data_IF_982423231116
#
_entry.id   IF_982423231116
#
_cell.length_a   1.000
_cell.length_b   1.000
_cell.length_c   1.000
_cell.angle_alpha   90.00
_cell.angle_beta   90.00
_cell.angle_gamma   90.00
#
_symmetry.space_group_name_H-M   'P 1'
#
loop_
_entity.id
_entity.type
_entity.pdbx_description
1 polymer ?
#
# COMPACT_ATOMS: atom_id res chain seq x y z
N UNK A 1 15.87 14.83 -18.90
CA UNK A 1 16.56 14.41 -17.62
C UNK A 1 18.46 14.67 -18.12
N UNK A 2 18.97 14.87 -17.34
CA UNK A 2 20.32 15.93 -16.86
C UNK A 2 20.71 14.12 -17.25
N UNK A 3 22.37 14.40 -17.54
CA UNK A 3 23.16 13.11 -17.79
C UNK A 3 23.62 12.48 -16.75
N UNK A 4 23.78 13.39 -15.43
CA UNK A 4 23.37 12.66 -13.73
C UNK A 4 22.31 11.82 -13.23
N UNK A 5 21.35 12.16 -13.79
CA UNK A 5 19.90 11.77 -13.17
C UNK A 5 20.03 10.54 -14.06
N UNK A 6 20.53 10.22 -15.31
CA UNK A 6 20.20 9.04 -16.19
C UNK A 6 21.37 7.93 -15.32
N UNK A 7 22.32 8.33 -15.05
CA UNK A 7 23.21 7.21 -14.44
C UNK A 7 22.78 7.09 -12.96
N UNK A 8 22.37 7.70 -11.98
CA UNK A 8 21.73 7.84 -10.71
C UNK A 8 20.46 7.15 -10.91
N UNK A 9 20.09 6.45 -12.35
CA UNK A 9 18.58 5.67 -11.63
C UNK A 9 19.44 4.57 -12.36
N UNK A 10 20.09 4.08 -12.36
CA UNK A 10 20.82 2.69 -12.36
C UNK A 10 22.03 2.42 -11.49
N UNK A 11 21.87 3.26 -10.52
CA UNK A 11 22.45 3.36 -9.49
C UNK A 11 22.62 2.12 -8.22
N UNK A 12 21.47 1.64 -8.20
CA UNK A 12 20.60 0.57 -7.58
C UNK A 12 21.22 -0.62 -7.74
N UNK A 13 21.81 -1.27 -9.43
CA UNK A 13 22.47 -2.12 -9.64
C UNK A 13 24.25 -2.11 -9.82
N UNK A 14 24.74 -0.78 -10.28
CA UNK A 14 25.61 -0.25 -10.45
C UNK A 14 26.51 0.04 -9.56
N UNK A 15 26.58 0.69 -8.38
CA UNK A 15 27.12 1.23 -7.64
C UNK A 15 26.68 1.11 -6.31
N UNK A 16 25.57 0.22 -5.97
CA UNK A 16 25.15 -0.82 -4.69
C UNK A 16 26.60 -1.40 -4.17
N UNK A 17 26.60 -1.29 -3.16
CA UNK A 17 27.99 -1.99 -2.50
C UNK A 17 26.92 -2.76 -1.37
N UNK A 18 26.24 -3.96 -2.07
CA UNK A 18 25.54 -5.43 -1.21
C UNK A 18 26.61 -5.63 -0.31
N UNK A 19 25.93 -5.30 0.85
CA UNK A 19 26.81 -5.96 2.31
C UNK A 19 25.51 -6.93 3.21
N UNK A 20 25.60 -7.83 3.66
CA UNK A 20 24.78 -8.95 4.23
C UNK A 20 24.31 -8.04 5.33
N UNK A 21 23.30 -8.43 5.62
CA UNK A 21 22.75 -7.95 7.14
C UNK A 21 22.66 -6.28 7.07
N UNK A 22 22.71 -5.62 5.93
CA UNK A 22 22.61 -4.36 6.57
C UNK A 22 21.88 -3.96 5.34
N UNK A 23 20.60 -3.25 5.72
CA UNK A 23 19.52 -2.30 4.91
C UNK A 23 19.88 -0.93 4.62
N UNK A 24 20.70 -0.48 3.34
CA UNK A 24 21.38 0.11 3.19
C UNK A 24 20.43 1.06 2.52
N UNK A 25 19.34 0.31 1.28
CA UNK A 25 18.86 0.78 0.31
C UNK A 25 17.08 0.13 0.12
N UNK A 26 15.98 0.46 -0.29
CA UNK A 26 14.86 -0.90 -0.91
C UNK A 26 14.85 -1.92 -1.30
N UNK A 27 16.25 -1.72 -2.20
CA UNK A 27 16.38 -3.13 -3.01
C UNK A 27 17.28 -4.17 -2.26
N UNK A 28 17.93 -3.83 -0.97
CA UNK A 28 18.17 -5.18 -0.25
C UNK A 28 16.68 -5.32 0.64
N UNK A 29 16.05 -4.79 0.63
CA UNK A 29 14.78 -5.65 1.16
C UNK A 29 14.36 -6.98 0.38
N UNK A 30 13.42 -7.96 1.38
CA UNK A 30 13.21 -9.48 1.08
C UNK A 30 12.29 -9.32 -0.35
N UNK A 31 11.57 -8.37 -0.01
CA UNK A 31 10.38 -8.09 -1.12
C UNK A 31 10.96 -7.85 -2.47
N UNK A 32 11.83 -6.95 -2.61
CA UNK A 32 12.36 -6.90 -4.17
C UNK A 32 13.44 -8.03 -4.21
N UNK A 33 14.12 -8.69 -4.04
CA UNK A 33 14.72 -9.97 -4.12
C UNK A 33 13.67 -11.02 -4.89
N UNK A 34 12.38 -11.42 -3.90
CA UNK A 34 11.56 -12.22 -4.50
C UNK A 34 11.25 -11.60 -5.86
N UNK A 35 10.63 -10.10 -5.54
CA UNK A 35 9.89 -9.62 -6.87
C UNK A 35 10.74 -9.80 -8.40
N UNK A 36 12.28 -9.54 -7.85
CA UNK A 36 13.19 -9.58 -8.55
C UNK A 36 13.21 -11.42 -9.56
N UNK A 37 13.13 -11.91 -8.83
CA UNK A 37 13.30 -13.36 -8.88
C UNK A 37 12.23 -14.28 -9.64
N UNK A 38 11.21 -13.52 -9.75
CA UNK A 38 10.19 -14.07 -10.49
C UNK A 38 9.72 -13.40 -11.28
N UNK A 39 10.66 -11.72 -12.01
CA UNK A 39 10.62 -11.21 -12.81
C UNK A 39 11.87 -10.71 -13.29
N UNK A 40 12.14 -11.96 -14.14
CA UNK A 40 13.72 -11.87 -14.25
C UNK A 40 14.16 -10.82 -16.00
N UNK A 41 13.24 -10.84 -16.24
CA UNK A 41 12.80 -9.99 -17.54
C UNK A 41 13.10 -8.58 -16.89
N UNK A 42 12.55 -8.22 -15.42
CA UNK A 42 12.15 -7.10 -15.43
C UNK A 42 13.44 -6.56 -15.35
N UNK A 43 14.44 -7.41 -14.08
CA UNK A 43 15.85 -7.16 -13.96
C UNK A 43 16.54 -6.84 -14.17
N UNK A 44 16.58 -7.84 -15.12
CA UNK A 44 17.69 -7.57 -16.38
C UNK A 44 18.37 -6.12 -17.10
N UNK A 45 17.06 -5.77 -17.26
CA UNK A 45 17.34 -3.79 -17.48
C UNK A 45 17.04 -2.93 -16.16
N UNK A 46 18.80 -2.21 -15.97
CA UNK A 46 18.42 -1.92 -14.42
C UNK A 46 17.75 -0.53 -14.67
N UNK A 47 17.32 0.05 -15.86
CA UNK A 47 16.28 1.43 -16.36
C UNK A 47 15.42 1.10 -16.22
N UNK A 48 14.56 0.00 -16.35
CA UNK A 48 13.19 -0.11 -15.59
C UNK A 48 12.86 -0.06 -14.26
N UNK A 49 12.00 0.87 -13.78
CA UNK A 49 11.75 1.75 -12.78
C UNK A 49 10.48 1.02 -11.69
N UNK A 50 11.78 0.68 -10.25
CA UNK A 50 10.25 0.46 -9.62
C UNK A 50 9.77 1.98 -8.90
N UNK A 51 8.37 1.46 -8.34
CA UNK A 51 7.65 2.47 -8.18
C UNK A 51 6.94 2.49 -6.61
N UNK A 52 7.38 3.38 -5.41
CA UNK A 52 6.59 3.65 -4.43
C UNK A 52 5.68 4.08 -4.69
N UNK A 53 4.34 3.88 -4.18
CA UNK A 53 2.99 4.56 -3.59
C UNK A 53 2.73 5.16 -2.46
N UNK A 54 2.83 6.58 -1.92
CA UNK A 54 2.84 6.73 -0.80
C UNK A 54 1.03 8.10 -0.65
N UNK A 55 0.65 7.23 0.33
CA UNK A 55 -0.62 8.10 0.31
C UNK A 55 -1.37 8.78 1.65
N UNK A 56 -1.18 9.99 1.77
CA UNK A 56 -1.71 10.40 2.76
C UNK A 56 -3.18 11.62 2.58
N UNK A 57 -3.57 12.13 3.94
CA UNK A 57 -4.43 12.90 3.52
C UNK A 57 -4.33 14.56 4.22
N UNK A 58 -4.45 15.09 3.88
CA UNK A 58 -3.30 16.90 3.70
C UNK A 58 -4.52 18.05 3.86
N UNK A 59 -4.24 18.47 4.96
CA UNK A 59 -4.88 20.02 5.08
C UNK A 59 -4.10 20.73 4.75
N UNK A 60 -4.31 21.44 3.50
CA UNK A 60 -3.43 22.82 3.17
C UNK A 60 -3.51 23.94 4.13
N UNK A 61 -5.01 24.38 4.06
CA UNK A 61 -5.20 25.76 4.93
C UNK A 61 -5.03 25.76 6.18
N UNK A 62 -4.48 24.87 7.11
CA UNK A 62 -3.91 25.09 8.43
C UNK A 62 -5.24 25.95 9.47
N UNK A 63 -6.23 26.62 8.59
CA UNK A 63 -7.04 27.63 9.93
C UNK A 63 -7.93 26.66 10.21
N UNK A 64 -8.39 26.71 11.48
CA UNK A 64 -9.42 25.73 12.14
C UNK A 64 -11.07 25.86 11.74
N UNK A 65 -11.01 26.74 10.54
CA UNK A 65 -12.86 27.06 10.46
C UNK A 65 -13.56 26.74 8.70
N UNK A 66 -12.71 25.83 8.08
CA UNK A 66 -13.16 25.78 6.61
C UNK A 66 -13.03 23.83 6.48
N UNK A 67 -14.37 23.30 6.88
CA UNK A 67 -14.22 21.80 6.86
C UNK A 67 -13.85 21.44 5.51
N UNK A 68 -12.68 21.67 4.88
CA UNK A 68 -12.23 21.24 3.24
C UNK A 68 -10.82 20.47 3.58
N UNK A 69 -11.32 19.63 3.25
CA UNK A 69 -10.05 18.40 3.27
C UNK A 69 -9.57 18.39 2.27
N UNK A 70 -8.24 18.66 1.79
CA UNK A 70 -7.76 18.38 0.05
C UNK A 70 -6.97 16.56 0.66
N UNK A 71 -7.60 16.03 -0.35
CA UNK A 71 -6.76 14.60 -0.55
C UNK A 71 -5.52 14.43 -1.43
N UNK A 72 -4.65 14.90 -1.50
CA UNK A 72 -3.46 15.14 -1.85
C UNK A 72 -2.47 13.72 -1.69
N UNK A 73 -2.77 12.39 -2.79
CA UNK A 73 -3.07 11.10 -1.92
C UNK A 73 -2.40 10.26 -2.88
N UNK A 74 -1.75 10.27 -3.87
CA UNK A 74 -0.75 9.32 -4.77
C UNK A 74 0.65 9.96 -4.68
N UNK A 75 1.42 9.99 -4.16
CA UNK A 75 3.24 10.32 -4.23
C UNK A 75 3.91 9.40 -4.98
N UNK A 76 4.24 9.38 -6.35
CA UNK A 76 4.98 7.87 -7.05
C UNK A 76 6.75 8.80 -6.49
N UNK A 77 6.97 7.83 -5.64
CA UNK A 77 8.67 7.45 -5.42
C UNK A 77 9.50 6.66 -6.39
N UNK A 78 10.73 7.21 -7.34
CA UNK A 78 11.47 6.15 -8.07
C UNK A 78 12.43 5.54 -6.82
N UNK A 79 12.04 4.29 -6.82
CA UNK A 79 13.53 3.85 -5.74
C UNK A 79 14.39 3.38 -6.65
N UNK A 80 14.78 3.51 -7.41
CA UNK A 80 16.05 3.41 -8.44
C UNK A 80 17.08 4.37 -8.15
N UNK A 81 17.06 5.26 -7.85
CA UNK A 81 17.61 6.50 -6.99
C UNK A 81 18.01 6.37 -5.87
N UNK A 82 19.34 6.86 -6.10
CA UNK A 82 20.04 6.75 -4.80
C UNK A 82 19.13 7.38 -3.27
N UNK A 83 19.17 6.72 -2.20
CA UNK A 83 18.53 6.99 -0.38
C UNK A 83 18.52 8.88 -0.41
N UNK A 84 20.13 9.50 -0.84
CA UNK A 84 19.67 10.77 -0.37
C UNK A 84 19.26 11.36 -1.61
N UNK A 85 18.55 11.05 -2.33
CA UNK A 85 17.76 11.52 -3.82
C UNK A 85 16.27 11.48 -3.38
N UNK A 86 15.86 9.99 -3.83
CA UNK A 86 14.78 8.95 -3.85
C UNK A 86 13.73 9.74 -3.08
N UNK A 87 13.91 10.28 -1.73
CA UNK A 87 12.98 11.48 -0.87
C UNK A 87 12.74 12.57 -1.28
N UNK A 88 13.41 13.68 -2.24
CA UNK A 88 13.51 14.83 -2.38
C UNK A 88 12.22 15.44 -3.54
N UNK A 89 11.65 16.20 -3.04
CA UNK A 89 10.75 17.23 -4.28
C UNK A 89 10.80 16.54 -5.39
N UNK A 90 12.23 17.22 -6.07
CA UNK A 90 11.72 17.38 -7.64
C UNK A 90 12.12 15.90 -8.12
N UNK A 91 11.94 14.67 -7.22
CA UNK A 91 12.02 13.56 -7.79
C UNK A 91 10.54 12.64 -7.22
N UNK A 92 10.10 13.14 -6.36
CA UNK A 92 8.64 12.99 -6.46
C UNK A 92 7.49 13.48 -7.23
N UNK A 93 6.99 12.67 -7.75
CA UNK A 93 5.85 12.72 -8.28
C UNK A 93 4.45 13.05 -7.38
N UNK A 94 3.28 13.99 -7.59
CA UNK A 94 1.64 13.84 -7.26
C UNK A 94 1.40 13.49 -8.65
N UNK A 95 0.48 12.23 -8.00
CA UNK A 95 0.03 11.92 -9.31
C UNK A 95 -1.57 12.54 -9.57
N UNK A 96 -2.02 12.70 -8.28
CA UNK A 96 -3.30 12.43 -8.31
C UNK A 96 -3.32 13.72 -6.83
N UNK A 97 -4.54 14.46 -7.03
CA UNK A 97 -4.98 15.76 -6.47
C UNK A 97 -6.62 15.72 -6.34
N UNK A 98 -7.07 15.13 -5.19
CA UNK A 98 -8.81 15.11 -4.74
C UNK A 98 -9.41 16.42 -4.30
N UNK A 99 -9.78 17.39 -4.94
CA UNK A 99 -10.26 18.56 -3.81
C UNK A 99 -11.51 18.33 -3.08
N UNK A 100 -12.02 18.15 -2.42
CA UNK A 100 -13.72 18.08 -1.72
C UNK A 100 -13.88 18.04 -0.21
N UNK A 101 -14.72 18.51 0.41
CA UNK A 101 -15.05 18.95 1.72
C UNK A 101 -14.72 17.78 2.60
N UNK A 102 -15.26 16.32 2.13
CA UNK A 102 -15.06 15.24 2.81
C UNK A 102 -14.09 14.30 2.24
N UNK A 103 -13.55 13.27 2.82
CA UNK A 103 -12.96 12.17 1.98
C UNK A 103 -13.62 11.38 1.15
N UNK A 104 -12.94 11.18 -0.31
CA UNK A 104 -13.34 10.37 -0.93
C UNK A 104 -14.03 9.13 -0.93
N UNK A 105 -13.81 8.25 0.57
CA UNK A 105 -14.01 6.88 0.59
C UNK A 105 -13.80 5.97 -0.04
N UNK A 106 -15.23 5.65 -0.63
CA UNK A 106 -15.88 4.38 -1.52
C UNK A 106 -15.47 4.57 -2.66
N UNK A 107 -15.84 6.36 -3.39
CA UNK A 107 -15.36 6.59 -4.43
C UNK A 107 -13.76 6.98 -4.87
N UNK A 108 -12.90 7.15 -3.94
CA UNK A 108 -11.59 6.75 -4.86
C UNK A 108 -10.89 6.20 -5.56
N UNK A 109 -11.66 5.48 -5.97
CA UNK A 109 -11.36 3.85 -7.01
C UNK A 109 -12.02 4.11 -8.48
N UNK A 110 -12.83 5.47 -8.73
CA UNK A 110 -13.22 6.51 -9.44
C UNK A 110 -11.70 7.47 -10.16
N UNK A 111 -11.51 7.96 -9.29
CA UNK A 111 -9.95 8.76 -9.51
C UNK A 111 -8.99 8.01 -9.54
N UNK A 112 -9.02 7.14 -9.10
CA UNK A 112 -7.45 5.84 -9.62
C UNK A 112 -7.50 5.20 -10.45
N UNK A 113 -8.52 5.00 -10.82
CA UNK A 113 -8.69 4.38 -12.41
C UNK A 113 -7.87 5.00 -13.72
N UNK A 114 -7.67 6.08 -13.83
CA UNK A 114 -6.92 6.40 -15.06
C UNK A 114 -5.61 6.05 -14.30
N UNK A 115 -5.10 6.50 -13.13
CA UNK A 115 -3.92 5.96 -12.37
C UNK A 115 -3.38 4.80 -12.88
N UNK A 116 -4.15 3.86 -12.98
CA UNK A 116 -4.20 2.11 -12.43
C UNK A 116 -4.30 1.52 -14.27
N UNK A 117 -4.92 2.51 -14.73
CA UNK A 117 -4.44 2.10 -16.08
C UNK A 117 -2.80 2.20 -16.87
N UNK A 118 -2.92 3.25 -16.41
CA UNK A 118 -1.51 3.80 -16.44
C UNK A 118 -0.48 2.66 -16.55
N UNK A 119 -0.64 2.74 -15.08
CA UNK A 119 0.26 1.92 -14.37
C UNK A 119 0.32 0.57 -15.28
N UNK A 120 -0.60 0.06 -15.44
CA UNK A 120 -0.76 -1.19 -16.63
C UNK A 120 0.04 -1.10 -17.69
N UNK A 121 -0.70 -0.37 -18.82
CA UNK A 121 0.34 0.21 -19.63
C UNK A 121 1.73 0.57 -19.56
N UNK A 122 2.56 0.57 -18.75
CA UNK A 122 3.85 0.76 -18.54
C UNK A 122 4.23 -0.37 -18.07
N UNK A 123 3.23 -1.40 -17.77
CA UNK A 123 4.07 -2.44 -17.23
C UNK A 123 4.02 -3.36 -18.56
N UNK A 124 2.70 -3.65 -19.20
CA UNK A 124 2.67 -4.28 -20.30
C UNK A 124 3.34 -4.50 -21.41
N UNK A 125 3.14 -2.61 -21.86
CA UNK A 125 3.33 -1.84 -23.17
C UNK A 125 4.85 -1.94 -22.98
N UNK A 126 4.79 -0.49 -22.12
CA UNK A 126 5.86 0.03 -21.98
C UNK A 126 6.40 1.04 -22.61
N UNK A 127 7.07 2.44 -22.17
CA UNK A 127 7.03 3.42 -22.95
C UNK A 127 8.44 3.48 -23.78
N UNK A 128 8.53 3.85 -24.94
CA UNK A 128 9.78 4.22 -25.89
C UNK A 128 10.44 5.57 -24.90
N UNK A 129 11.37 5.31 -24.71
CA UNK A 129 12.02 6.66 -23.61
C UNK A 129 13.78 6.95 -24.26
N UNK A 130 14.14 7.89 -24.41
CA UNK A 130 15.73 8.12 -25.09
C UNK A 130 16.63 8.54 -23.21
N UNK A 131 17.34 7.61 -23.39
CA UNK A 131 18.68 7.35 -22.58
C UNK A 131 19.51 8.29 -22.79
N UNK A 132 19.52 9.51 -21.94
CA UNK A 132 20.59 10.96 -22.42
C UNK A 132 22.17 10.35 -21.79
N UNK A 133 22.04 9.37 -21.14
CA UNK A 133 23.84 8.77 -20.61
C UNK A 133 23.94 7.65 -22.14
N UNK A 134 23.05 6.38 -22.25
CA UNK A 134 23.65 5.57 -23.51
C UNK A 134 23.46 6.01 -24.64
N UNK A 135 22.62 7.18 -24.83
CA UNK A 135 22.34 7.58 -26.23
C UNK A 135 21.50 6.64 -27.03
N UNK A 136 20.65 5.71 -26.12
CA UNK A 136 20.29 4.96 -27.01
C UNK A 136 18.66 4.84 -26.33
N UNK A 137 17.65 4.50 -27.68
CA UNK A 137 16.27 4.40 -27.03
C UNK A 137 15.83 3.06 -26.59
N UNK A 138 14.89 2.89 -25.39
CA UNK A 138 14.72 2.07 -24.72
C UNK A 138 13.59 1.78 -24.18
N UNK A 139 12.84 0.63 -24.14
CA UNK A 139 11.49 0.47 -24.24
C UNK A 139 11.30 0.28 -22.37
N UNK A 140 11.31 1.88 -21.16
CA UNK A 140 10.81 1.83 -20.22
C UNK A 140 9.94 1.15 -19.41
N UNK A 141 9.96 0.01 -18.46
CA UNK A 141 8.73 -0.45 -18.06
C UNK A 141 8.83 -0.09 -16.77
N UNK A 142 7.61 -0.05 -16.16
CA UNK A 142 7.62 0.43 -14.64
C UNK A 142 6.53 -0.64 -13.46
N UNK A 143 7.02 -0.74 -12.63
CA UNK A 143 6.06 -1.77 -11.25
C UNK A 143 6.42 -0.97 -10.01
N UNK A 144 5.02 -1.01 -9.71
CA UNK A 144 4.53 -0.51 -7.23
C UNK A 144 4.95 -1.96 -7.29
N UNK A 145 6.10 -1.49 -6.25
CA UNK A 145 5.99 -2.45 -5.56
C UNK A 145 5.31 -2.62 -4.09
N UNK A 146 5.23 -1.16 -3.72
CA UNK A 146 4.26 -1.34 -1.98
C UNK A 146 3.56 0.03 -2.17
N UNK A 147 2.85 0.32 -0.88
CA UNK A 147 1.74 1.35 -1.02
C UNK A 147 2.21 2.11 0.42
N UNK A 148 2.31 2.94 0.84
CA UNK A 148 3.12 3.80 2.08
C UNK A 148 2.20 4.60 2.03
N UNK A 149 0.93 4.14 3.36
CA UNK A 149 -0.43 4.06 3.85
C UNK A 149 -0.17 4.47 5.41
N UNK A 150 -0.62 5.68 5.80
CA UNK A 150 -1.46 5.18 7.64
C UNK A 150 -2.34 4.16 7.43
N UNK A 151 -2.93 3.95 8.93
CA UNK A 151 -4.23 3.35 8.79
C UNK A 151 -5.19 3.36 8.33
N UNK A 152 -5.41 4.85 8.37
CA UNK A 152 -6.93 5.12 7.56
C UNK A 152 -6.98 5.17 6.25
N UNK A 153 -6.07 5.49 5.21
CA UNK A 153 -5.76 5.20 4.10
C UNK A 153 -5.77 3.65 3.47
N UNK A 154 -4.84 3.14 4.30
CA UNK A 154 -4.94 1.70 4.34
C UNK A 154 -6.35 1.02 4.08
N UNK A 155 -7.33 1.76 4.92
CA UNK A 155 -8.55 0.99 4.51
C UNK A 155 -9.21 1.62 3.50
N UNK A 156 -9.41 2.97 3.23
CA UNK A 156 -9.67 3.13 2.27
C UNK A 156 -9.08 2.78 1.01
N UNK A 157 -7.80 2.39 0.96
CA UNK A 157 -7.39 2.05 -0.52
C UNK A 157 -7.40 0.43 -0.60
N UNK A 158 -6.91 -0.34 0.34
CA UNK A 158 -7.24 -1.77 0.34
C UNK A 158 -8.64 -2.13 0.35
N UNK A 159 -9.52 -0.90 0.74
CA UNK A 159 -10.88 -1.40 1.15
C UNK A 159 -11.30 -2.33 1.92
N UNK A 160 -10.25 -2.87 2.97
CA UNK A 160 -10.71 -3.46 4.36
C UNK A 160 -10.98 -2.04 5.42
N UNK A 161 -12.27 -2.52 5.90
CA UNK A 161 -12.47 -1.54 6.87
C UNK A 161 -11.63 -1.50 8.32
N UNK A 162 -11.17 -0.54 7.92
CA UNK A 162 -10.16 -0.62 9.68
C UNK A 162 -10.98 0.29 11.00
N UNK A 163 -12.73 0.34 10.34
CA UNK A 163 -13.13 0.91 11.22
C UNK A 163 -14.08 -0.35 12.60
N UNK A 164 -14.03 -0.67 13.34
CA UNK A 164 -15.17 -1.75 14.20
C UNK A 164 -14.28 -2.78 14.52
N UNK A 165 -14.39 -3.97 15.06
CA UNK A 165 -14.02 -5.07 15.58
C UNK A 165 -13.06 -6.25 14.56
N UNK A 166 -13.00 -6.08 13.40
CA UNK A 166 -12.22 -6.60 12.62
C UNK A 166 -10.87 -5.66 11.92
N UNK A 167 -10.93 -4.88 12.99
CA UNK A 167 -9.83 -3.71 11.99
C UNK A 167 -8.43 -4.27 10.87
N UNK A 168 -8.14 -5.41 11.90
CA UNK A 168 -6.87 -5.71 11.73
C UNK A 168 -6.72 -6.56 10.17
N UNK A 169 -5.90 -6.40 9.16
CA UNK A 169 -6.10 -7.25 7.58
C UNK A 169 -5.00 -8.49 8.36
N UNK A 170 -4.38 -8.10 8.89
CA UNK A 170 -3.62 -9.19 9.38
C UNK A 170 -4.29 -10.59 9.90
N UNK A 171 -4.65 -10.19 11.63
CA UNK A 171 -5.25 -10.84 11.72
C UNK A 171 -7.13 -11.72 11.68
N UNK A 172 -7.30 -10.73 10.57
CA UNK A 172 -8.73 -11.09 10.05
C UNK A 172 -10.04 -11.43 11.34
N UNK A 173 -10.19 -12.70 10.74
CA UNK A 173 -11.16 -13.04 11.75
C UNK A 173 -10.54 -13.28 13.21
N UNK A 174 -9.22 -13.63 13.46
CA UNK A 174 -8.56 -13.67 14.71
C UNK A 174 -8.28 -12.23 15.34
N UNK A 175 -9.24 -11.24 15.05
CA UNK A 175 -8.71 -9.92 15.68
C UNK A 175 -9.14 -9.69 17.13
N UNK A 176 -8.45 -9.57 18.15
CA UNK A 176 -8.56 -9.81 19.25
C UNK A 176 -9.07 -8.12 19.60
N UNK A 177 -10.46 -8.25 19.57
CA UNK A 177 -11.28 -6.56 19.58
C UNK A 177 -12.18 -6.56 20.91
N UNK A 178 -11.95 -5.99 21.84
CA UNK A 178 -12.87 -5.32 23.21
C UNK A 178 -13.23 -4.27 23.28
N UNK A 179 -14.78 -4.26 23.40
CA UNK A 179 -14.90 -2.31 23.83
C UNK A 179 -14.83 -1.99 24.91
N UNK A 180 -14.44 -0.91 25.42
CA UNK A 180 -14.17 -0.22 26.58
C UNK A 180 -14.39 0.85 26.54
N UNK A 181 -15.95 0.54 27.33
CA UNK A 181 -16.73 2.09 27.64
C UNK A 181 -17.30 2.46 26.13
N UNK A 182 -17.04 3.94 25.88
CA UNK A 182 -17.12 3.92 24.20
C UNK A 182 -16.29 3.65 23.25
N UNK A 183 -14.79 3.31 23.37
CA UNK A 183 -13.94 2.69 22.66
C UNK A 183 -13.47 1.39 22.18
N UNK A 184 -13.04 1.07 21.32
CA UNK A 184 -12.81 -0.55 20.76
C UNK A 184 -11.24 -0.71 20.67
N UNK A 185 -10.68 -1.58 21.61
CA UNK A 185 -9.89 -1.51 21.84
C UNK A 185 -8.88 -3.15 21.67
N UNK A 186 -7.67 -3.22 20.98
CA UNK A 186 -7.29 -4.06 20.18
C UNK A 186 -6.28 -4.61 21.45
N UNK A 187 -6.43 -6.21 22.23
CA UNK A 187 -6.12 -6.19 23.57
C UNK A 187 -5.03 -7.64 22.83
N UNK A 188 -4.98 -8.28 22.03
CA UNK A 188 -4.38 -9.58 21.46
C UNK A 188 -3.26 -9.42 21.52
N UNK A 189 -2.00 -8.27 21.50
CA UNK A 189 -1.02 -7.90 21.12
C UNK A 189 0.23 -8.46 21.66
N UNK A 190 -0.25 -9.52 22.68
CA UNK A 190 0.38 -10.40 23.52
C UNK A 190 0.35 -11.83 22.53
N UNK A 191 -0.35 -12.11 21.87
CA UNK A 191 -0.49 -13.35 20.80
C UNK A 191 0.65 -12.80 19.82
N UNK A 192 1.58 -12.32 19.79
CA UNK A 192 2.99 -11.91 18.75
C UNK A 192 4.02 -12.11 19.65
N UNK A 193 4.14 -12.34 20.55
CA UNK A 193 5.40 -12.98 21.21
C UNK A 193 5.52 -14.19 21.50
N UNK A 194 6.88 -14.51 21.77
CA UNK A 194 7.27 -16.13 22.00
C UNK A 194 6.05 -16.64 23.17
N UNK A 195 6.05 -17.87 22.96
CA UNK A 195 5.14 -18.97 23.91
C UNK A 195 6.02 -18.69 25.22
N UNK A 196 7.09 -18.78 25.50
CA UNK A 196 7.79 -18.69 26.48
C UNK A 196 8.20 -17.47 27.34
N UNK A 197 7.57 -15.84 26.55
CA UNK A 197 7.57 -14.93 27.25
C UNK A 197 6.59 -14.42 28.21
N UNK A 198 7.30 -14.05 29.41
CA UNK A 198 7.01 -13.70 30.70
C UNK A 198 5.73 -12.42 30.92
N UNK A 199 5.43 -11.83 29.79
CA UNK A 199 4.54 -11.02 29.75
C UNK A 199 3.50 -12.05 29.04
N UNK A 200 3.27 -12.70 28.64
CA UNK A 200 2.38 -13.69 28.24
C UNK A 200 1.89 -14.20 29.41
N UNK A 201 2.26 -14.82 30.82
CA UNK A 201 2.24 -15.15 31.59
C UNK A 201 1.53 -14.12 33.28
N UNK A 202 1.65 -12.51 32.59
CA UNK A 202 1.52 -11.54 33.55
C UNK A 202 -0.16 -11.14 33.02
N UNK A 203 -0.65 -11.09 34.52
CA UNK A 203 -2.27 -10.95 34.47
C UNK A 203 -2.19 -9.24 34.97
N UNK A 204 -0.61 -8.43 34.54
CA UNK A 204 -0.86 -7.12 34.75
C UNK A 204 -1.77 -5.87 33.72
N UNK A 205 -1.52 -6.55 32.67
CA UNK A 205 -2.54 -5.98 31.46
C UNK A 205 -3.93 -6.08 31.41
N UNK A 206 -4.24 -7.28 31.63
CA UNK A 206 -5.56 -7.54 31.13
C UNK A 206 -6.49 -8.37 31.84
N UNK A 207 -5.45 -8.53 33.36
CA UNK A 207 -6.42 -9.64 33.81
C UNK A 207 -6.01 -11.06 33.70
N UNK A 208 -6.08 -10.88 32.12
CA UNK A 208 -5.93 -12.69 31.59
C UNK A 208 -4.37 -13.09 31.41
N UNK A 209 -3.81 -14.26 31.37
CA UNK A 209 -3.18 -15.03 30.52
C UNK A 209 -2.90 -15.38 29.15
N UNK A 210 -2.12 -15.05 28.83
CA UNK A 210 -2.35 -15.35 26.75
C UNK A 210 -1.27 -16.38 26.10
N UNK A 211 -2.29 -17.60 26.24
CA UNK A 211 -2.13 -18.87 25.73
C UNK A 211 -2.27 -19.09 24.28
N UNK A 212 -2.94 -18.47 23.95
CA UNK A 212 -3.56 -18.57 22.19
C UNK A 212 -1.84 -18.37 21.30
N UNK A 213 -1.87 -18.75 20.44
CA UNK A 213 -1.08 -18.55 19.27
C UNK A 213 -1.10 -17.54 18.60
N UNK A 214 0.09 -17.10 18.15
CA UNK A 214 0.24 -15.69 17.39
C UNK A 214 -0.85 -16.25 15.74
N UNK A 215 -1.71 -15.29 15.50
CA UNK A 215 -2.59 -15.42 14.41
C UNK A 215 -1.45 -15.78 13.19
N UNK A 216 -2.36 -16.96 12.44
CA UNK A 216 -1.36 -17.50 10.60
C UNK A 216 -1.70 -15.81 10.22
N UNK A 217 -0.09 -15.66 9.77
CA UNK A 217 0.03 -14.70 8.67
C UNK A 217 -0.78 -15.32 7.12
N UNK A 218 -1.93 -14.85 6.51
CA UNK A 218 -2.04 -15.86 5.61
C UNK A 218 -1.42 -15.15 4.74
N UNK A 219 -0.82 -15.25 3.56
CA UNK A 219 0.38 -14.86 2.35
C UNK A 219 -1.11 -15.34 1.42
N UNK A 220 -1.64 -14.18 0.47
CA UNK A 220 -2.78 -14.46 -0.52
C UNK A 220 -4.28 -14.82 0.16
N UNK A 221 -4.77 -14.94 0.92
CA UNK A 221 -5.81 -15.44 1.19
C UNK A 221 -6.72 -14.17 1.16
N UNK A 222 -6.30 -12.78 0.82
CA UNK A 222 -6.63 -11.41 0.46
C UNK A 222 -7.45 -11.71 -0.50
N UNK A 223 -6.59 -12.09 -1.49
CA UNK A 223 -7.29 -11.96 -3.03
C UNK A 223 -8.12 -13.23 -3.40
N UNK A 224 -8.27 -14.32 -2.33
CA UNK A 224 -9.36 -15.36 -2.48
C UNK A 224 -10.25 -15.03 -2.03
N UNK A 225 -10.08 -14.37 -0.46
CA UNK A 225 -11.60 -13.64 0.24
C UNK A 225 -11.81 -12.67 -0.67
N UNK A 226 -11.23 -12.16 -1.69
CA UNK A 226 -12.04 -10.92 -2.72
C UNK A 226 -12.72 -11.37 -3.84
N UNK A 227 -12.56 -12.63 -4.14
CA UNK A 227 -13.38 -13.21 -4.92
C UNK A 227 -14.77 -13.77 -4.91
N UNK A 228 -14.81 -13.46 -3.29
CA UNK A 228 -16.56 -13.25 -2.39
C UNK A 228 -16.86 -12.08 -2.44
N UNK A 229 -16.76 -11.11 -2.86
CA UNK A 229 -16.78 -9.53 -2.65
C UNK A 229 -17.38 -9.64 -3.90
N UNK A 230 -18.66 -8.90 -3.55
CA UNK A 230 -19.36 -8.59 -4.68
C UNK A 230 -19.33 -7.30 -5.57
N UNK A 231 -18.97 -7.10 -6.31
CA UNK A 231 -19.08 -5.51 -7.36
C UNK A 231 -19.85 -4.42 -6.97
N UNK A 232 -19.36 -3.36 -6.48
CA UNK A 232 -20.48 -2.27 -5.30
C UNK A 232 -20.58 -1.41 -6.82
N UNK A 233 -21.76 -0.67 -6.66
CA UNK A 233 -22.61 0.14 -7.54
C UNK A 233 -21.71 1.69 -6.65
N UNK A 234 -20.51 2.01 -7.76
CA UNK A 234 -20.16 3.31 -7.14
C UNK A 234 -21.37 4.67 -6.58
N UNK A 235 -21.16 5.69 -5.75
CA UNK A 235 -21.71 7.05 -5.92
C UNK A 235 -22.84 7.11 -4.87
N UNK A 236 -22.96 8.60 -4.52
CA UNK A 236 -24.19 8.62 -3.29
C UNK A 236 -25.46 8.88 -3.78
N UNK A 237 -25.32 8.55 -5.01
CA UNK A 237 -27.02 8.81 -5.11
C UNK A 237 -28.04 8.29 -4.35
N UNK A 238 -29.08 9.35 -4.08
CA UNK A 238 -30.04 8.72 -3.10
C UNK A 238 -30.98 7.44 -3.44
N UNK A 239 -30.64 7.13 -4.58
CA UNK A 239 -31.70 5.80 -5.23
C UNK A 239 -30.60 4.65 -5.12
N UNK A 240 -29.28 4.90 -4.64
CA UNK A 240 -28.45 3.51 -4.65
C UNK A 240 -28.68 2.90 -3.65
N UNK A 241 -29.00 1.20 -3.94
CA UNK A 241 -28.94 0.31 -2.87
C UNK A 241 -27.66 -0.29 -2.20
N UNK A 242 -26.27 0.38 -2.61
CA UNK A 242 -25.32 -0.16 -2.08
C UNK A 242 -24.99 1.29 -0.70
N UNK A 243 -25.56 2.40 -0.31
CA UNK A 243 -25.56 3.59 0.43
C UNK A 243 -25.68 2.76 1.73
N UNK A 244 -26.14 2.04 2.02
CA UNK A 244 -25.64 1.01 3.46
C UNK A 244 -26.42 -0.31 3.33
N UNK A 245 -24.98 -0.92 2.85
CA UNK A 245 -24.80 -2.09 2.79
C UNK A 245 -24.97 -3.03 3.88
N UNK A 246 -25.60 -4.06 4.41
CA UNK A 246 -25.35 -4.99 5.34
C UNK A 246 -24.31 -5.72 4.58
N UNK A 247 -23.03 -6.54 5.38
CA UNK A 247 -22.27 -6.95 4.89
C UNK A 247 -22.99 -8.87 5.24
N UNK A 248 -22.65 -9.66 4.28
CA UNK A 248 -22.63 -10.91 4.68
C UNK A 248 -21.46 -11.78 5.30
N UNK A 249 -21.85 -12.69 6.12
CA UNK A 249 -20.75 -13.15 6.69
C UNK A 249 -19.47 -13.78 6.23
N UNK A 250 -19.48 -14.29 5.32
CA UNK A 250 -18.97 -14.39 4.10
C UNK A 250 -18.14 -13.39 3.27
N UNK A 251 -18.43 -12.19 3.43
CA UNK A 251 -17.81 -11.01 3.16
C UNK A 251 -17.01 -10.15 3.74
N UNK A 252 -16.50 -10.61 5.22
CA UNK A 252 -16.11 -10.53 6.48
C UNK A 252 -16.30 -9.07 6.24
N UNK A 253 -14.68 -8.66 6.66
CA UNK A 253 -14.75 -7.09 7.19
C UNK A 253 -14.24 -6.32 5.79
N UNK A 254 -14.59 -6.87 4.54
CA UNK A 254 -14.09 -6.09 3.10
C UNK A 254 -15.39 -5.13 2.51
N UNK A 255 -15.11 -3.87 2.14
CA UNK A 255 -16.26 -2.83 1.76
C UNK A 255 -16.47 -2.99 0.35
N UNK A 256 -15.95 -3.37 -0.32
CA UNK A 256 -15.26 -3.24 -1.93
C UNK A 256 -14.27 -4.20 -2.62
N UNK A 257 -13.96 -4.61 -3.77
CA UNK A 257 -13.02 -5.14 -4.39
C UNK A 257 -12.29 -3.84 -4.98
N UNK A 258 -10.65 -3.92 -4.22
CA UNK A 258 -10.20 -2.49 -4.86
C UNK A 258 -9.62 -2.94 -6.31
N UNK A 259 -9.67 -1.78 -6.68
CA UNK A 259 -8.92 -1.78 -7.83
C UNK A 259 -7.11 -1.54 -7.97
N UNK A 260 -6.73 -1.59 -6.77
CA UNK A 260 -5.11 -1.77 -6.34
C UNK A 260 -4.92 -3.53 -6.50
N UNK A 261 -6.25 -4.14 -6.41
CA UNK A 261 -5.89 -5.59 -6.29
C UNK A 261 -5.58 -6.38 -8.08
N UNK A 262 -6.06 -5.78 -9.15
CA UNK A 262 -6.05 -5.50 -10.14
C UNK A 262 -4.63 -5.45 -11.31
N UNK A 263 -3.94 -4.44 -10.11
CA UNK A 263 -2.50 -4.50 -10.54
C UNK A 263 -1.13 -5.72 -10.02
N UNK A 264 -1.18 -7.19 -10.91
CA UNK A 264 -0.59 -8.18 -10.37
C UNK A 264 0.62 -7.43 -9.95
N UNK A 265 1.24 -6.87 -10.33
CA UNK A 265 2.58 -6.12 -9.88
C UNK A 265 3.27 -5.41 -8.63
N UNK A 266 1.79 -5.39 -7.74
CA UNK A 266 1.77 -5.00 -6.58
C UNK A 266 2.53 -6.48 -5.42
N UNK A 267 3.08 -6.18 -4.45
CA UNK A 267 3.55 -7.25 -4.08
C UNK A 267 2.71 -7.12 -2.72
N UNK A 268 1.51 -7.71 -2.65
CA UNK A 268 0.91 -7.67 -1.38
C UNK A 268 1.60 -7.84 -0.22
N UNK A 269 1.63 -8.17 0.49
CA UNK A 269 2.32 -8.27 2.27
C UNK A 269 0.76 -8.44 3.45
#
# INVERSE_FOLDING_TARGET
>A
MSKHTALDMRWHKEKRVDTEGILRHPADANAWKEFDKNHNWFAQDPRNVRLGLASDGFYPFGNMNNAYSMWPVMMLIPYNLPPWKCMKDPFTMMSLLIPGPQSPGKDIDVFLQPLVDELKELWHVGVETYDVSSRIFFQIHSAVMWTINDFSAYGDLSCWSTKGYMACPVCNEDTSSRKLRSKICYMGHRRFLPMSHPWRRSRKHDGDTEHRKAPTMRKGDAIVQLQYVRDVKFGKNVNNPDRKRKRSPNELNWTKKSIFFSIAILVHS
#
